data_IF_391429580778
#
_entry.id   IF_391429580778
#
_cell.length_a   1.000
_cell.length_b   1.000
_cell.length_c   1.000
_cell.angle_alpha   90.00
_cell.angle_beta   90.00
_cell.angle_gamma   90.00
#
_symmetry.space_group_name_H-M   'P 1'
#
loop_
_entity.id
_entity.type
_entity.pdbx_description
1 polymer ?
#
# COMPACT_ATOMS: atom_id res chain seq x y z
N UNK A 1 -24.66 48.99 8.98
CA UNK A 1 -24.20 48.22 7.95
C UNK A 1 -23.37 47.13 8.41
N UNK A 2 -23.49 45.94 8.38
CA UNK A 2 -22.68 44.70 8.82
C UNK A 2 -22.03 44.17 7.64
N UNK A 3 -20.61 44.23 7.36
CA UNK A 3 -20.29 42.79 6.34
C UNK A 3 -19.78 41.60 6.92
N UNK A 4 -20.77 40.80 6.58
CA UNK A 4 -20.35 39.81 6.85
C UNK A 4 -18.99 39.07 6.19
N UNK A 5 -17.74 38.67 6.58
CA UNK A 5 -16.82 38.37 5.72
C UNK A 5 -17.17 36.64 5.47
N UNK A 6 -17.83 36.51 4.54
CA UNK A 6 -17.95 34.66 4.08
C UNK A 6 -16.64 34.05 4.67
N UNK A 7 -15.83 33.37 5.26
CA UNK A 7 -15.55 32.73 5.92
C UNK A 7 -15.63 30.99 5.46
N UNK A 8 -15.44 30.58 4.09
CA UNK A 8 -15.10 29.83 3.52
C UNK A 8 -14.22 28.83 4.27
N UNK A 9 -14.96 28.02 4.65
CA UNK A 9 -14.14 26.89 6.11
C UNK A 9 -13.68 25.59 4.76
N UNK A 10 -12.52 25.55 4.20
CA UNK A 10 -11.83 24.19 3.81
C UNK A 10 -11.88 23.50 4.83
N UNK A 11 -13.00 22.58 4.57
CA UNK A 11 -13.04 20.88 5.25
C UNK A 11 -11.94 20.10 4.34
N UNK A 12 -10.63 20.36 4.93
CA UNK A 12 -9.69 19.27 4.03
C UNK A 12 -10.11 17.65 4.95
N UNK A 13 -10.99 17.25 4.24
CA UNK A 13 -10.93 15.63 4.64
C UNK A 13 -9.57 15.14 4.44
N UNK A 14 -9.10 14.63 5.95
CA UNK A 14 -7.97 13.90 5.93
C UNK A 14 -8.43 12.72 5.41
N UNK A 15 -7.44 12.39 4.55
CA UNK A 15 -7.60 10.97 3.91
C UNK A 15 -7.18 10.22 5.00
N UNK A 16 -7.55 8.99 6.09
CA UNK A 16 -7.40 8.86 7.08
C UNK A 16 -6.56 7.36 6.00
N UNK A 17 -5.12 7.45 6.42
CA UNK A 17 -5.33 5.52 5.92
C UNK A 17 -5.99 4.47 6.06
N UNK A 18 -6.54 3.93 5.81
CA UNK A 18 -7.76 3.05 6.04
C UNK A 18 -6.75 1.60 6.44
N UNK A 19 -6.51 2.08 7.67
CA UNK A 19 -5.66 0.63 8.27
C UNK A 19 -6.80 -0.19 8.59
N UNK A 20 -7.43 -1.03 7.62
CA UNK A 20 -7.91 -2.38 7.21
C UNK A 20 -6.44 -2.74 7.30
N UNK A 21 -6.82 -4.01 8.99
CA UNK A 21 -5.76 -5.32 9.17
C UNK A 21 -6.70 -6.28 7.91
N UNK A 22 -5.23 -5.97 7.19
CA UNK A 22 -5.48 -7.19 5.56
C UNK A 22 -5.49 -6.49 4.71
N UNK A 23 -4.87 -4.90 4.83
CA UNK A 23 -5.24 -4.36 3.00
C UNK A 23 -3.41 -3.95 3.06
N UNK A 24 -3.11 -3.93 1.58
CA UNK A 24 -1.79 -3.17 1.78
C UNK A 24 -2.10 -1.94 1.01
N UNK A 25 -0.88 -1.05 1.01
CA UNK A 25 -0.97 0.39 0.03
C UNK A 25 -1.24 0.61 -1.07
N UNK A 26 -2.33 1.04 -1.69
CA UNK A 26 -2.29 1.13 -2.82
C UNK A 26 -1.83 2.24 -3.25
N UNK A 27 -1.12 1.37 -4.54
CA UNK A 27 -0.46 2.06 -5.42
C UNK A 27 1.23 1.84 -5.23
N UNK A 28 1.70 1.12 -4.25
CA UNK A 28 2.68 0.27 -3.38
C UNK A 28 2.82 -1.08 -3.92
N UNK A 29 4.20 -0.93 -4.39
CA UNK A 29 4.75 -2.82 -4.75
C UNK A 29 5.14 -3.32 -3.29
N UNK A 30 4.36 -5.11 -3.24
CA UNK A 30 5.31 -5.40 -1.81
C UNK A 30 5.39 -6.34 -2.11
N UNK A 31 6.86 -7.17 -1.16
CA UNK A 31 6.84 -8.76 -1.41
C UNK A 31 6.09 -9.43 -0.51
N UNK A 32 6.06 -10.88 -1.21
CA UNK A 32 5.15 -11.72 -0.94
C UNK A 32 5.13 -12.37 1.13
N UNK A 33 6.76 -11.98 1.11
CA UNK A 33 7.28 -12.08 2.72
C UNK A 33 6.77 -10.99 3.26
N UNK A 34 6.60 -9.58 2.55
CA UNK A 34 6.16 -8.25 3.15
C UNK A 34 4.39 -8.60 3.63
N UNK A 35 3.53 -9.30 2.41
CA UNK A 35 2.48 -9.55 2.46
C UNK A 35 1.91 -10.53 3.53
N UNK A 36 2.73 -11.99 4.13
CA UNK A 36 2.40 -12.33 4.39
C UNK A 36 2.43 -12.05 5.92
N UNK A 37 2.99 -11.18 6.58
CA UNK A 37 3.69 -10.45 7.85
C UNK A 37 2.12 -9.71 8.21
N UNK A 38 1.51 -8.99 6.57
CA UNK A 38 0.55 -8.39 7.04
C UNK A 38 -0.69 -8.97 6.67
N UNK A 39 -0.76 -10.18 7.18
CA UNK A 39 -1.82 -11.65 7.13
C UNK A 39 -2.59 -12.15 5.88
N UNK A 40 -1.43 -11.73 4.80
CA UNK A 40 -2.33 -13.03 3.73
C UNK A 40 -1.53 -13.84 3.39
N UNK A 41 -1.04 -14.98 4.27
CA UNK A 41 -0.13 -16.27 4.93
C UNK A 41 -1.42 -17.36 3.93
N UNK A 42 -2.30 -16.72 3.46
CA UNK A 42 -3.84 -17.89 3.26
C UNK A 42 -3.38 -17.83 1.59
N UNK A 43 -3.15 -16.54 1.12
CA UNK A 43 -3.34 -16.58 -0.73
C UNK A 43 -2.29 -17.25 -1.73
N UNK A 44 -1.38 -18.04 -1.10
CA UNK A 44 -0.33 -18.71 -1.81
C UNK A 44 0.53 -17.90 -2.65
N UNK A 45 0.99 -16.74 -2.14
CA UNK A 45 2.17 -15.96 -2.39
C UNK A 45 3.31 -16.47 -2.41
N UNK A 46 4.13 -16.19 -3.14
CA UNK A 46 5.71 -16.44 -3.42
C UNK A 46 6.27 -15.16 -2.69
N UNK A 47 7.14 -16.01 -1.87
CA UNK A 47 7.84 -15.39 -1.07
C UNK A 47 8.64 -14.27 -1.54
N UNK A 48 9.11 -14.54 -2.60
CA UNK A 48 10.43 -14.02 -3.56
C UNK A 48 9.50 -13.28 -4.92
N UNK A 49 8.47 -13.25 -5.16
CA UNK A 49 7.51 -12.62 -5.49
C UNK A 49 7.24 -11.11 -5.01
N UNK A 50 7.10 -10.15 -6.19
CA UNK A 50 6.95 -8.56 -6.50
C UNK A 50 5.47 -8.74 -6.47
N UNK A 51 4.68 -8.09 -5.34
CA UNK A 51 3.24 -7.83 -5.94
C UNK A 51 2.81 -6.58 -6.03
N UNK A 52 1.97 -5.71 -6.93
CA UNK A 52 1.57 -4.91 -6.94
C UNK A 52 0.00 -4.29 -5.90
N UNK A 53 0.03 -3.65 -5.17
CA UNK A 53 -1.42 -2.85 -4.55
C UNK A 53 -2.29 -2.40 -5.55
N UNK A 54 -3.16 -2.81 -5.81
CA UNK A 54 -4.36 -2.27 -6.52
C UNK A 54 -5.24 -0.86 -6.02
N UNK A 55 -5.79 -0.04 -6.47
CA UNK A 55 -6.55 0.82 -5.80
C UNK A 55 -7.94 0.19 -5.02
N UNK A 56 -8.28 -1.39 -5.89
CA UNK A 56 -9.27 -1.72 -4.94
C UNK A 56 -8.52 -2.66 -3.81
N UNK A 57 -7.42 -2.75 -3.28
CA UNK A 57 -6.91 -2.88 -2.15
C UNK A 57 -6.62 -4.55 -2.23
N UNK A 58 -6.30 -5.38 -3.76
CA UNK A 58 -6.06 -6.55 -3.72
C UNK A 58 -4.73 -6.31 -4.24
N UNK A 59 -3.89 -7.38 -4.04
CA UNK A 59 -2.65 -7.22 -4.76
C UNK A 59 -2.60 -8.43 -6.38
N UNK A 60 -1.80 -7.60 -7.25
CA UNK A 60 -1.65 -8.38 -7.93
C UNK A 60 0.17 -8.74 -8.44
N UNK A 61 0.13 -10.41 -8.68
CA UNK A 61 1.99 -10.79 -9.11
C UNK A 61 1.97 -9.67 -10.38
N UNK A 62 3.12 -8.89 -9.92
CA UNK A 62 4.23 -7.96 -10.83
C UNK A 62 5.15 -8.40 -11.41
N UNK A 63 6.26 -9.08 -10.88
CA UNK A 63 7.84 -9.89 -11.21
C UNK A 63 7.95 -11.21 -9.87
N UNK A 64 9.23 -11.90 -10.23
CA UNK A 64 9.49 -12.73 -9.49
C UNK A 64 10.66 -12.26 -9.08
N UNK A 65 11.43 -12.11 -8.40
CA UNK A 65 12.69 -11.97 -7.55
C UNK A 65 13.78 -12.78 -7.65
N UNK A 66 14.89 -12.79 -8.55
CA UNK A 66 15.48 -14.12 -8.77
C UNK A 66 16.71 -14.62 -7.21
N UNK A 67 17.10 -13.15 -7.36
CA UNK A 67 18.16 -12.87 -5.80
C UNK A 67 17.60 -13.23 -4.62
N UNK A 68 16.90 -11.32 -4.31
CA UNK A 68 15.99 -11.35 -3.34
C UNK A 68 14.81 -10.12 -3.37
N UNK A 69 14.03 -10.58 -2.77
CA UNK A 69 12.51 -9.65 -2.64
C UNK A 69 13.22 -8.02 -1.47
N UNK A 70 13.05 -7.08 -1.65
CA UNK A 70 13.69 -6.18 -0.37
C UNK A 70 13.01 -5.58 0.13
N UNK A 71 12.38 -5.34 1.58
CA UNK A 71 11.28 -4.60 1.76
C UNK A 71 11.84 -3.13 2.04
N UNK A 72 11.35 -2.19 0.68
CA UNK A 72 11.36 -0.95 0.73
C UNK A 72 11.02 0.17 2.25
N UNK A 73 10.81 -0.64 3.15
CA UNK A 73 10.65 0.25 4.10
C UNK A 73 8.78 1.32 4.41
N UNK A 74 8.40 1.63 5.60
CA UNK A 74 7.58 2.12 5.54
C UNK A 74 6.73 2.59 4.62
N UNK A 75 5.68 2.76 3.71
CA UNK A 75 5.31 3.92 3.17
C UNK A 75 6.00 4.01 1.47
N UNK A 76 7.16 3.22 1.43
CA UNK A 76 8.19 3.31 0.25
C UNK A 76 7.28 1.56 -0.50
N UNK A 77 7.43 1.61 -1.88
CA UNK A 77 7.34 -0.05 -2.57
C UNK A 77 8.43 -0.66 -2.38
N UNK A 78 8.43 -1.92 -1.70
CA UNK A 78 9.29 -3.10 -2.04
C UNK A 78 9.77 -3.51 -3.62
N UNK A 79 11.05 -4.14 -3.45
CA UNK A 79 11.97 -4.37 -4.58
C UNK A 79 12.62 -5.38 -4.96
N UNK A 80 12.76 -5.92 -5.98
CA UNK A 80 13.50 -6.99 -6.35
C UNK A 80 14.84 -6.44 -6.64
N UNK A 81 15.94 -6.93 -6.08
CA UNK A 81 17.28 -6.58 -5.75
C UNK A 81 17.60 -7.61 -7.39
N UNK A 82 18.34 -7.00 -7.88
CA UNK A 82 19.12 -7.69 -9.52
C UNK A 82 20.77 -7.94 -9.03
#
# INVERSE_FOLDING_TARGET
MIKFLSVVIATLAAITPVVQAGSCTPGLDYCGSTLMQYGWSTFGLATMGLYHCTSSGNVTPKEYCYVQCRNGGAGMSDYCQK
#
